data_IF_001236806430
#
_entry.id   IF_001236806430
#
_cell.length_a   1.000
_cell.length_b   1.000
_cell.length_c   1.000
_cell.angle_alpha   90.00
_cell.angle_beta   90.00
_cell.angle_gamma   90.00
#
_symmetry.space_group_name_H-M   'P 1'
#
loop_
_entity.id
_entity.type
_entity.pdbx_description
1 polymer ?
#
# COMPACT_ATOMS: atom_id res chain seq x y z
N UNK A 1 4.44 4.63 -30.42
CA UNK A 1 3.38 4.89 -29.60
C UNK A 1 3.06 5.47 -28.68
N UNK A 2 1.63 6.21 -29.43
CA UNK A 2 1.10 7.04 -28.96
C UNK A 2 0.69 7.30 -27.10
N UNK A 3 1.07 7.86 -25.94
CA UNK A 3 0.56 7.87 -24.64
C UNK A 3 -0.85 8.44 -24.76
N UNK A 4 -1.88 7.46 -24.64
CA UNK A 4 -2.83 7.93 -24.53
C UNK A 4 -2.57 8.53 -23.28
N UNK A 5 -3.01 10.32 -23.64
CA UNK A 5 -3.13 11.06 -22.16
C UNK A 5 -4.34 10.97 -21.37
N UNK A 6 -4.35 10.73 -20.39
CA UNK A 6 -5.58 10.41 -19.29
C UNK A 6 -5.96 11.97 -19.16
N UNK A 7 -7.49 11.94 -19.46
CA UNK A 7 -8.49 13.57 -19.36
C UNK A 7 -8.13 13.94 -17.71
N UNK A 8 -7.41 15.24 -17.85
CA UNK A 8 -7.46 16.03 -16.91
C UNK A 8 -8.76 16.05 -16.11
N UNK A 9 -9.75 15.50 -15.88
CA UNK A 9 -11.19 15.43 -15.18
C UNK A 9 -11.01 14.77 -14.05
N UNK A 10 -10.10 13.70 -13.65
CA UNK A 10 -9.89 12.80 -12.67
C UNK A 10 -9.18 13.86 -11.47
N UNK A 11 -8.43 14.74 -11.79
CA UNK A 11 -7.28 15.92 -10.70
C UNK A 11 -8.76 16.93 -10.32
N UNK A 12 -10.10 16.95 -10.94
CA UNK A 12 -10.70 18.16 -10.60
C UNK A 12 -11.92 18.02 -10.33
N UNK A 13 -12.10 16.27 -8.99
CA UNK A 13 -13.20 16.18 -8.46
C UNK A 13 -13.26 16.92 -7.75
N UNK A 14 -14.54 17.54 -7.23
CA UNK A 14 -14.67 18.30 -6.58
C UNK A 14 -14.10 17.65 -5.03
N UNK A 15 -13.53 18.56 -3.63
CA UNK A 15 -13.19 18.54 -2.49
C UNK A 15 -14.88 18.37 -2.39
N UNK A 16 -15.37 17.03 -1.37
CA UNK A 16 -16.68 17.29 -1.37
C UNK A 16 -16.97 17.95 -0.42
N UNK A 17 -18.07 19.10 -0.11
CA UNK A 17 -18.55 20.47 0.48
C UNK A 17 -19.16 19.34 1.66
N UNK A 18 -18.51 18.58 2.60
CA UNK A 18 -19.45 17.76 3.71
C UNK A 18 -20.11 18.40 4.47
N UNK A 19 -20.28 19.91 4.93
CA UNK A 19 -21.14 20.24 5.60
C UNK A 19 -22.64 20.10 6.02
N UNK A 20 -22.73 19.10 4.73
CA UNK A 20 -24.59 19.41 4.21
C UNK A 20 -24.63 17.79 5.20
N UNK A 21 -23.79 16.90 5.43
CA UNK A 21 -24.08 15.29 6.04
C UNK A 21 -24.94 15.09 7.45
N UNK A 22 -26.20 15.13 7.63
CA UNK A 22 -25.98 15.19 9.49
C UNK A 22 -25.44 14.11 9.75
N UNK A 23 -24.71 14.42 10.95
CA UNK A 23 -23.50 13.67 12.03
C UNK A 23 -24.88 13.13 13.10
N UNK A 24 -24.97 11.84 13.13
CA UNK A 24 -25.48 11.60 14.56
C UNK A 24 -24.14 10.46 14.77
N UNK A 25 -23.42 9.94 15.90
CA UNK A 25 -22.35 8.98 15.65
C UNK A 25 -20.71 9.76 16.33
N UNK A 26 -20.34 10.90 15.86
CA UNK A 26 -19.66 11.58 17.20
C UNK A 26 -19.25 12.97 17.14
N UNK A 27 -19.26 13.72 18.29
CA UNK A 27 -19.22 15.08 18.04
C UNK A 27 -17.95 15.66 18.03
N UNK A 28 -17.25 15.13 16.68
CA UNK A 28 -15.72 15.07 16.78
C UNK A 28 -15.24 14.39 14.97
N UNK A 29 -14.96 14.78 14.07
CA UNK A 29 -14.74 13.92 12.59
C UNK A 29 -13.41 13.10 13.19
N UNK A 30 -13.67 12.20 12.39
CA UNK A 30 -12.55 11.04 12.47
C UNK A 30 -12.43 10.50 11.19
N UNK A 31 -11.30 10.43 10.89
CA UNK A 31 -10.19 9.67 9.52
C UNK A 31 -11.02 8.02 9.68
N UNK A 32 -10.87 7.63 8.27
CA UNK A 32 -11.18 5.49 8.04
C UNK A 32 -10.90 5.48 6.75
N UNK A 33 -9.61 4.55 7.66
CA UNK A 33 -8.83 3.59 7.00
C UNK A 33 -9.09 2.68 6.71
N UNK A 34 -9.21 1.63 5.37
CA UNK A 34 -10.11 0.26 5.16
C UNK A 34 -8.46 -0.39 5.03
N UNK A 35 -8.27 -1.86 4.98
CA UNK A 35 -6.97 -2.18 4.99
C UNK A 35 -7.35 -3.67 4.37
N UNK A 36 -7.61 -4.31 3.05
CA UNK A 36 -8.45 -5.10 2.38
C UNK A 36 -6.31 -6.53 2.22
N UNK A 37 -7.17 -7.15 2.14
CA UNK A 37 -5.79 -8.27 2.18
C UNK A 37 -4.70 -8.23 3.19
N UNK A 38 -5.55 -7.81 4.26
CA UNK A 38 -4.63 -7.12 5.50
C UNK A 38 -3.78 -8.03 6.02
N UNK A 39 -3.74 -9.85 5.85
CA UNK A 39 -3.17 -10.71 6.17
C UNK A 39 -3.01 -10.53 8.28
N UNK A 40 -2.28 -10.86 8.71
CA UNK A 40 -1.80 -10.59 10.25
C UNK A 40 -1.61 -8.99 10.43
N UNK A 41 -2.31 -7.99 9.87
CA UNK A 41 -2.09 -7.40 9.93
C UNK A 41 -0.67 -6.27 10.27
N UNK A 42 0.40 -6.35 9.13
CA UNK A 42 1.68 -5.53 8.98
C UNK A 42 0.80 -3.98 8.72
N UNK A 43 -0.04 -3.95 8.21
CA UNK A 43 -0.40 -2.20 8.11
C UNK A 43 -1.19 -2.17 9.28
N UNK A 44 -2.32 -3.28 10.08
CA UNK A 44 -3.01 -2.71 11.13
C UNK A 44 -2.00 -2.32 12.85
N UNK A 45 -0.99 -2.79 12.49
CA UNK A 45 0.21 -2.45 13.27
C UNK A 45 1.05 -1.42 13.43
N UNK A 46 0.96 -0.55 12.02
CA UNK A 46 1.39 0.38 12.11
C UNK A 46 0.34 1.49 12.19
N UNK A 47 -1.15 1.34 11.99
CA UNK A 47 -2.12 2.08 12.35
C UNK A 47 -2.10 2.07 13.61
N UNK A 48 -2.19 1.09 14.38
CA UNK A 48 -1.84 1.00 15.76
C UNK A 48 -1.50 2.07 16.74
N UNK A 49 -0.83 2.35 16.10
CA UNK A 49 0.76 3.51 16.29
C UNK A 49 0.04 4.56 16.53
N UNK A 50 -1.06 5.27 15.85
CA UNK A 50 -0.98 6.60 15.46
C UNK A 50 -2.55 6.88 15.29
N UNK A 51 -3.48 5.91 14.93
CA UNK A 51 -4.45 5.68 15.16
C UNK A 51 -5.51 4.69 15.78
N UNK A 52 -6.78 5.14 16.67
CA UNK A 52 -7.67 4.38 17.66
C UNK A 52 -8.01 3.49 16.79
N UNK A 53 -8.34 2.03 16.97
CA UNK A 53 -8.36 0.73 16.52
C UNK A 53 -10.10 1.14 15.58
N UNK A 54 -10.88 1.79 16.62
CA UNK A 54 -11.85 2.33 15.65
C UNK A 54 -11.91 3.12 14.24
N UNK A 55 -10.90 3.61 14.05
CA UNK A 55 -10.29 4.14 13.10
C UNK A 55 -10.08 3.92 12.23
N UNK A 56 -9.92 2.31 11.80
CA UNK A 56 -9.26 1.38 10.98
C UNK A 56 -9.81 -0.19 10.88
N UNK A 57 -10.08 -0.43 9.88
CA UNK A 57 -10.68 -1.94 9.78
C UNK A 57 -9.94 -2.82 9.17
N UNK A 58 -9.47 -3.85 9.04
CA UNK A 58 -8.79 -5.55 8.23
C UNK A 58 -9.51 -6.55 7.87
N UNK A 59 -9.51 -6.65 6.16
CA UNK A 59 -10.18 -7.60 5.98
C UNK A 59 -9.45 -8.90 5.21
N UNK A 60 -9.35 -9.83 5.22
CA UNK A 60 -8.59 -11.34 4.77
C UNK A 60 -10.02 -12.22 4.61
N UNK A 61 -9.43 -13.03 4.38
CA UNK A 61 -10.06 -14.41 4.14
C UNK A 61 -9.57 -15.34 4.91
N UNK A 62 -8.40 -15.23 5.57
CA UNK A 62 -8.06 -16.12 7.38
C UNK A 62 -8.73 -15.09 8.34
N UNK A 63 -8.95 -15.65 9.29
CA UNK A 63 -9.86 -15.05 10.61
C UNK A 63 -8.65 -14.55 11.52
N UNK A 64 -8.59 -13.26 11.39
CA UNK A 64 -7.38 -12.66 12.38
C UNK A 64 -8.17 -11.99 13.23
N UNK A 65 -9.31 -12.43 14.06
CA UNK A 65 -9.96 -10.91 14.74
C UNK A 65 -9.40 -10.88 16.24
N UNK A 66 -9.02 -12.17 16.13
CA UNK A 66 -8.38 -11.68 18.03
C UNK A 66 -6.96 -11.62 17.78
N UNK A 67 -6.03 -11.11 17.20
CA UNK A 67 -4.65 -10.66 16.79
C UNK A 67 -4.84 -9.84 16.14
N UNK A 68 -5.71 -8.92 14.95
CA UNK A 68 -5.43 -7.78 14.62
C UNK A 68 -5.89 -6.66 15.16
N UNK A 69 -5.24 -5.75 15.43
CA UNK A 69 -5.14 -3.84 16.16
C UNK A 69 -6.34 -3.24 16.07
N UNK A 70 -6.79 -3.35 14.90
CA UNK A 70 -7.78 -2.69 14.67
C UNK A 70 -9.84 -3.56 14.54
N UNK A 71 -10.26 -3.26 14.07
CA UNK A 71 -11.59 -3.60 13.81
C UNK A 71 -11.45 -4.92 12.41
N UNK A 72 -11.87 -6.17 12.63
CA UNK A 72 -11.30 -7.10 11.81
C UNK A 72 -12.99 -7.76 11.22
N UNK A 73 -13.06 -8.18 9.69
CA UNK A 73 -13.53 -8.77 9.36
C UNK A 73 -13.31 -9.70 8.55
N UNK A 74 -13.75 -11.13 8.59
CA UNK A 74 -13.11 -12.26 7.73
C UNK A 74 -13.93 -12.42 6.46
N UNK A 75 -13.41 -11.72 5.46
CA UNK A 75 -13.87 -12.30 3.93
C UNK A 75 -13.50 -12.53 2.71
N UNK A 76 -13.79 -13.43 2.15
CA UNK A 76 -13.30 -13.30 1.27
C UNK A 76 -13.59 -12.08 0.07
N UNK A 77 -12.25 -11.94 -0.54
CA UNK A 77 -12.90 -10.39 -1.58
C UNK A 77 -12.43 -10.36 -2.73
N UNK A 78 -11.96 -12.10 -3.19
CA UNK A 78 -11.95 -12.37 -4.69
C UNK A 78 -13.29 -13.55 -5.05
N UNK A 79 -13.91 -13.79 -3.70
CA UNK A 79 -15.17 -14.76 -4.23
C UNK A 79 -16.49 -13.88 -4.49
N UNK A 80 -17.48 -13.85 -5.36
CA UNK A 80 -18.44 -13.63 -5.80
C UNK A 80 -19.71 -14.15 -5.20
N UNK A 81 -19.34 -15.44 -4.12
CA UNK A 81 -20.47 -16.06 -3.97
C UNK A 81 -21.46 -15.82 -2.94
N UNK A 82 -21.44 -14.46 -3.00
CA UNK A 82 -22.68 -13.87 -1.76
C UNK A 82 -22.53 -14.04 -0.32
N UNK A 83 -21.55 -14.11 0.07
CA UNK A 83 -21.46 -15.13 1.71
C UNK A 83 -21.50 -13.89 2.80
N UNK A 84 -21.58 -12.77 2.54
CA UNK A 84 -21.72 -11.80 3.42
C UNK A 84 -22.16 -10.36 2.48
N UNK A 85 -23.34 -9.71 2.92
CA UNK A 85 -23.78 -8.68 2.15
C UNK A 85 -22.83 -7.39 2.83
N UNK A 86 -22.98 -6.60 1.97
CA UNK A 86 -22.25 -5.48 2.87
C UNK A 86 -22.63 -4.93 4.09
N UNK A 87 -23.64 -5.13 4.20
CA UNK A 87 -24.78 -5.05 5.38
C UNK A 87 -24.08 -6.01 6.71
N UNK A 88 -23.99 -6.86 6.65
CA UNK A 88 -23.00 -8.12 7.21
C UNK A 88 -21.49 -7.65 7.46
N UNK A 89 -20.91 -7.09 6.64
CA UNK A 89 -19.72 -6.73 6.46
C UNK A 89 -19.78 -5.64 7.42
N UNK A 90 -19.84 -4.74 7.34
CA UNK A 90 -20.08 -3.18 8.00
C UNK A 90 -20.76 -3.36 9.29
N UNK A 91 -21.25 -4.09 9.44
CA UNK A 91 -22.03 -4.21 11.08
C UNK A 91 -20.77 -5.26 11.84
N UNK A 92 -20.18 -5.54 10.92
CA UNK A 92 -19.29 -6.65 11.42
C UNK A 92 -17.82 -6.25 12.06
N UNK A 93 -17.27 -4.93 11.11
CA UNK A 93 -16.69 -4.00 11.19
C UNK A 93 -17.22 -2.77 11.81
N UNK A 94 -18.39 -3.14 12.33
CA UNK A 94 -18.60 -1.12 13.35
C UNK A 94 -18.87 -0.09 12.22
N UNK A 95 -18.91 -0.20 10.90
CA UNK A 95 -18.63 0.97 9.55
C UNK A 95 -20.44 1.33 9.31
N UNK A 96 -20.29 2.42 8.65
CA UNK A 96 -21.99 2.45 8.06
C UNK A 96 -22.53 1.97 7.13
N UNK A 97 -23.54 1.06 7.09
CA UNK A 97 -23.64 0.57 5.56
C UNK A 97 -25.21 1.75 5.40
N UNK A 98 -25.45 1.92 4.66
CA UNK A 98 -26.62 2.54 3.85
C UNK A 98 -26.75 3.63 1.96
N UNK A 99 -27.41 3.90 1.71
CA UNK A 99 -27.56 4.63 0.59
C UNK A 99 -28.41 5.83 1.36
N UNK A 100 -28.27 6.06 2.65
CA UNK A 100 -28.95 6.52 3.66
C UNK A 100 -28.57 7.89 4.31
N UNK A 101 -27.00 8.39 3.46
CA UNK A 101 -26.23 9.47 4.80
C UNK A 101 -26.14 10.13 3.52
N UNK A 102 -26.83 11.17 2.62
CA UNK A 102 -26.71 12.04 1.86
C UNK A 102 -25.23 11.53 0.39
N UNK A 103 -25.52 10.20 -0.06
CA UNK A 103 -24.55 9.60 -0.71
C UNK A 103 -24.45 10.20 -1.91
N UNK A 104 -23.29 10.69 -2.29
CA UNK A 104 -23.24 11.25 -3.74
C UNK A 104 -24.04 10.04 -4.50
N UNK A 105 -24.78 10.74 -5.69
CA UNK A 105 -25.54 9.71 -6.22
C UNK A 105 -24.17 9.20 -7.27
N UNK A 106 -23.59 8.52 -6.90
CA UNK A 106 -23.12 7.50 -8.17
C UNK A 106 -24.34 6.88 -8.46
N UNK A 107 -24.58 7.29 -10.18
CA UNK A 107 -25.96 6.86 -10.89
C UNK A 107 -25.81 5.03 -10.84
N UNK A 108 -27.29 4.81 -10.54
CA UNK A 108 -27.30 3.13 -10.27
C UNK A 108 -27.58 2.67 -11.28
N UNK A 109 -27.93 3.36 -12.42
CA UNK A 109 -27.63 3.22 -13.70
C UNK A 109 -25.87 2.20 -14.11
N UNK A 110 -24.88 2.46 -13.50
CA UNK A 110 -23.64 2.28 -14.03
C UNK A 110 -23.40 0.50 -13.11
N UNK A 111 -24.05 0.03 -12.16
CA UNK A 111 -23.82 -0.70 -11.34
C UNK A 111 -24.14 -2.29 -11.16
N UNK A 112 -24.49 -2.44 -12.66
CA UNK A 112 -24.59 -4.33 -13.12
C UNK A 112 -23.32 -4.57 -13.81
N UNK A 113 -22.14 -4.83 -13.17
CA UNK A 113 -21.20 -5.40 -13.99
C UNK A 113 -21.09 -6.74 -13.12
N UNK A 114 -21.16 -7.87 -13.84
CA UNK A 114 -20.83 -8.99 -13.29
C UNK A 114 -19.03 -8.78 -12.31
N UNK A 115 -18.33 -8.14 -12.70
CA UNK A 115 -16.98 -8.16 -12.31
C UNK A 115 -16.06 -7.97 -11.46
N UNK A 116 -17.43 -6.94 -10.62
CA UNK A 116 -16.66 -5.95 -9.57
C UNK A 116 -17.17 -6.21 -7.99
N UNK A 117 -16.07 -6.65 -7.27
CA UNK A 117 -16.46 -7.20 -5.65
C UNK A 117 -17.33 -6.87 -4.91
N UNK A 118 -18.45 -7.40 -4.76
CA UNK A 118 -19.67 -7.43 -4.15
C UNK A 118 -19.72 -7.23 -2.81
N UNK A 119 -19.13 -7.61 -2.17
CA UNK A 119 -18.79 -7.53 -0.53
C UNK A 119 -18.80 -6.02 0.04
N UNK A 120 -17.87 -5.52 -0.59
CA UNK A 120 -18.01 -3.80 0.04
C UNK A 120 -18.39 -2.48 -0.75
N UNK A 121 -19.45 -3.55 -1.34
CA UNK A 121 -19.86 -1.74 -2.45
C UNK A 121 -21.19 -1.66 -1.26
N UNK A 122 -21.01 -0.16 -0.83
CA UNK A 122 -21.15 0.87 -0.01
C UNK A 122 -20.53 0.93 1.34
N UNK A 123 -19.42 0.38 1.66
CA UNK A 123 -18.55 1.02 2.39
C UNK A 123 -17.63 2.45 1.77
N UNK A 124 -17.65 2.98 3.04
CA UNK A 124 -16.94 4.25 2.80
C UNK A 124 -16.08 4.38 3.55
N UNK A 125 -14.76 5.07 2.82
CA UNK A 125 -13.04 5.67 3.89
C UNK A 125 -12.50 6.35 3.44
N UNK A 126 -11.81 7.39 4.02
CA UNK A 126 -10.98 8.04 3.70
C UNK A 126 -9.68 7.71 2.97
N UNK A 127 -9.28 6.28 3.15
CA UNK A 127 -8.09 5.52 2.43
C UNK A 127 -8.10 4.35 2.53
N UNK A 128 -8.17 3.70 1.56
CA UNK A 128 -8.25 2.40 1.38
C UNK A 128 -6.69 1.73 0.90
N UNK A 129 -6.48 0.84 1.86
CA UNK A 129 -4.82 0.04 1.47
C UNK A 129 -5.33 -0.85 1.09
N UNK A 130 -4.20 -1.65 -0.12
CA UNK A 130 -4.46 -2.82 -0.47
C UNK A 130 -3.30 -4.02 -0.58
N UNK A 131 -3.02 -4.71 0.02
CA UNK A 131 -1.90 -5.77 0.07
C UNK A 131 -2.33 -6.70 -1.10
N UNK A 132 -2.46 -6.31 -2.14
CA UNK A 132 -3.12 -7.45 -3.04
C UNK A 132 -2.26 -8.92 -3.42
N UNK A 133 -2.88 -10.21 -3.41
CA UNK A 133 -2.09 -11.38 -3.80
C UNK A 133 -1.12 -11.05 -4.41
N UNK A 134 0.52 -11.55 -4.26
CA UNK A 134 1.16 -11.44 -4.98
C UNK A 134 1.81 -12.89 -6.13
N UNK A 135 1.05 -13.52 -4.91
CA UNK A 135 1.11 -15.11 -5.82
C UNK A 135 1.53 -15.26 -7.52
N UNK A 136 0.75 -14.25 -8.44
CA UNK A 136 0.82 -14.16 -9.68
C UNK A 136 2.07 -13.50 -10.18
N UNK A 137 2.90 -12.43 -9.10
CA UNK A 137 4.07 -11.51 -9.55
C UNK A 137 5.11 -12.14 -8.73
N UNK A 138 4.94 -13.25 -7.89
CA UNK A 138 6.27 -13.61 -7.48
C UNK A 138 6.98 -14.52 -8.46
N UNK A 139 8.24 -13.97 -8.07
CA UNK A 139 9.82 -15.07 -8.90
C UNK A 139 9.86 -16.45 -8.38
N UNK A 140 9.15 -16.63 -7.61
CA UNK A 140 8.85 -18.02 -7.58
C UNK A 140 7.72 -19.33 -8.35
N UNK A 141 6.60 -18.29 -8.35
CA UNK A 141 5.30 -18.85 -9.40
C UNK A 141 5.70 -18.89 -10.68
N UNK A 142 6.77 -18.79 -11.03
CA UNK A 142 7.18 -19.61 -12.30
C UNK A 142 7.35 -20.81 -12.58
N UNK A 143 8.85 -21.37 -11.75
CA UNK A 143 8.72 -22.46 -11.06
C UNK A 143 7.57 -23.44 -10.40
N UNK A 144 6.47 -22.59 -9.77
CA UNK A 144 5.52 -23.55 -9.49
C UNK A 144 4.79 -23.86 -10.02
N UNK A 145 4.44 -22.67 -11.21
CA UNK A 145 3.18 -23.42 -12.47
C UNK A 145 3.98 -23.37 -13.62
N UNK A 146 5.21 -23.78 -13.89
CA UNK A 146 6.23 -23.94 -14.67
C UNK A 146 6.35 -22.98 -15.88
N UNK A 147 5.24 -22.02 -16.28
CA UNK A 147 5.68 -20.72 -16.19
C UNK A 147 5.29 -19.29 -15.76
N UNK A 148 5.55 -18.08 -16.11
CA UNK A 148 5.17 -16.97 -15.75
C UNK A 148 3.82 -16.44 -16.28
N UNK A 149 3.46 -17.00 -17.71
CA UNK A 149 1.99 -16.53 -18.25
C UNK A 149 1.06 -17.66 -17.41
N UNK A 150 1.65 -18.95 -17.48
CA UNK A 150 0.85 -19.81 -16.73
C UNK A 150 0.06 -19.62 -14.61
N UNK A 151 1.00 -18.46 -13.72
CA UNK A 151 1.21 -17.75 -13.16
C UNK A 151 0.31 -16.88 -12.86
N UNK A 152 0.34 -16.40 -13.92
CA UNK A 152 -0.38 -14.86 -14.37
C UNK A 152 -2.02 -15.82 -14.78
N UNK A 153 -2.00 -16.36 -15.38
CA UNK A 153 -3.38 -17.19 -16.02
C UNK A 153 -4.02 -17.79 -14.38
N UNK A 154 -3.55 -18.37 -13.80
CA UNK A 154 -4.07 -18.92 -12.58
C UNK A 154 -4.53 -18.49 -11.50
N UNK A 155 -4.38 -17.40 -11.60
CA UNK A 155 -4.34 -16.17 -9.78
C UNK A 155 -4.51 -14.76 -10.32
N UNK A 156 -5.66 -14.15 -9.05
CA UNK A 156 -6.38 -13.42 -9.41
C UNK A 156 -5.33 -12.20 -9.61
N UNK A 157 -5.55 -11.12 -10.66
CA UNK A 157 -4.76 -10.08 -10.90
C UNK A 157 -5.67 -8.55 -10.44
N UNK A 158 -4.39 -7.57 -10.45
CA UNK A 158 -4.69 -6.13 -10.39
C UNK A 158 -5.86 -5.64 -11.51
N UNK A 159 -7.14 -5.27 -11.52
CA UNK A 159 -7.34 -5.01 -12.94
C UNK A 159 -7.67 -3.50 -12.79
N UNK A 160 -8.61 -2.92 -14.03
CA UNK A 160 -8.97 -1.41 -14.10
C UNK A 160 -10.33 -1.92 -13.31
N UNK A 161 -10.78 -2.57 -13.12
CA UNK A 161 -12.42 -2.94 -12.54
C UNK A 161 -12.23 -2.55 -11.46
N UNK A 162 -11.23 -3.09 -10.94
CA UNK A 162 -10.54 -3.55 -9.16
C UNK A 162 -10.33 -1.98 -9.03
N UNK A 163 -9.50 -1.40 -9.44
CA UNK A 163 -9.32 0.09 -9.52
C UNK A 163 -10.51 1.08 -8.97
N UNK A 164 -11.59 0.99 -10.37
CA UNK A 164 -12.99 1.49 -9.88
C UNK A 164 -13.42 1.45 -9.29
N UNK A 165 -13.22 -0.02 -8.27
CA UNK A 165 -13.85 -0.37 -7.21
C UNK A 165 -13.15 0.99 -5.96
N UNK A 166 -12.21 0.71 -6.45
CA UNK A 166 -11.59 1.28 -4.66
C UNK A 166 -12.06 2.68 -4.44
N UNK A 167 -12.16 3.23 -6.05
CA UNK A 167 -12.69 4.69 -5.96
C UNK A 167 -13.86 4.84 -5.71
N UNK A 168 -14.94 3.66 -5.82
CA UNK A 168 -15.76 4.10 -5.33
C UNK A 168 -16.13 4.05 -3.75
N UNK A 169 -15.56 3.32 -3.37
CA UNK A 169 -15.27 3.44 -1.60
C UNK A 169 -14.55 3.92 -0.62
N UNK A 170 -12.93 4.45 -1.50
CA UNK A 170 -12.48 5.91 -0.93
C UNK A 170 -11.51 6.78 -2.20
N UNK A 171 -11.76 8.32 -1.56
CA UNK A 171 -11.32 8.94 -2.69
C UNK A 171 -9.77 8.45 -2.55
N UNK A 172 -9.14 8.10 -1.65
CA UNK A 172 -7.53 7.45 -1.69
C UNK A 172 -7.79 6.25 -1.87
N UNK A 173 -6.65 5.62 -2.57
CA UNK A 173 -6.39 4.30 -2.39
C UNK A 173 -4.73 4.00 -2.74
N UNK A 174 -4.04 2.88 -1.94
CA UNK A 174 -2.96 2.64 -1.97
C UNK A 174 -3.16 1.13 -2.77
N UNK A 175 -2.04 0.79 -3.34
CA UNK A 175 -2.26 -0.75 -3.90
C UNK A 175 -0.46 -1.46 -3.64
N UNK A 176 -0.41 -1.76 -2.53
CA UNK A 176 1.22 -2.46 -2.44
C UNK A 176 1.31 -3.95 -3.45
N UNK A 177 2.43 -3.96 -3.84
CA UNK A 177 2.83 -5.48 -4.08
C UNK A 177 4.98 -5.60 -4.58
N UNK A 178 4.58 -6.68 -4.86
CA UNK A 178 6.20 -7.04 -5.18
C UNK A 178 6.71 -6.52 -6.52
N UNK A 179 7.74 -6.34 -6.76
CA UNK A 179 8.46 -5.61 -8.30
C UNK A 179 7.83 -6.09 -9.65
N UNK A 180 7.27 -7.48 -9.22
CA UNK A 180 6.58 -8.78 -10.31
C UNK A 180 5.46 -7.51 -10.98
N UNK A 181 4.73 -7.60 -10.23
CA UNK A 181 3.47 -6.32 -10.80
C UNK A 181 3.47 -6.00 -11.56
N UNK A 182 4.51 -4.73 -11.15
CA UNK A 182 4.60 -3.56 -12.37
C UNK A 182 5.79 -4.08 -13.75
N UNK A 183 5.96 -5.01 -13.49
CA UNK A 183 7.45 -5.50 -14.53
C UNK A 183 5.88 -6.05 -15.82
N UNK A 184 4.87 -6.77 -15.00
CA UNK A 184 3.90 -7.15 -15.90
C UNK A 184 2.98 -5.95 -16.39
N UNK A 185 3.15 -5.06 -15.77
CA UNK A 185 1.73 -3.74 -16.09
C UNK A 185 0.60 -4.45 -15.19
N UNK A 186 0.49 -4.53 -14.24
CA UNK A 186 -0.94 -4.85 -13.19
C UNK A 186 -0.29 -3.93 -12.26
N UNK A 187 0.77 -2.90 -12.23
CA UNK A 187 0.32 -2.06 -11.14
C UNK A 187 1.48 -1.03 -11.63
N UNK A 188 0.96 0.10 -12.09
CA UNK A 188 1.30 1.46 -12.11
C UNK A 188 1.79 2.07 -11.38
N UNK A 189 3.01 1.78 -10.32
CA UNK A 189 3.50 2.06 -9.36
C UNK A 189 4.09 3.37 -9.51
N UNK A 190 3.96 4.35 -8.83
CA UNK A 190 4.36 5.66 -8.45
C UNK A 190 5.35 6.05 -7.57
N UNK A 191 5.39 4.93 -6.68
CA UNK A 191 6.26 4.65 -5.31
C UNK A 191 7.33 3.47 -5.28
N UNK A 192 8.52 3.37 -4.94
CA UNK A 192 9.18 2.08 -5.00
C UNK A 192 10.06 2.52 -3.29
N UNK A 193 9.60 1.36 -2.59
CA UNK A 193 9.88 1.91 -0.98
C UNK A 193 11.37 0.55 -0.77
N UNK A 194 11.80 1.00 0.05
CA UNK A 194 13.09 -0.69 0.70
C UNK A 194 13.25 -0.10 2.63
N UNK A 195 14.28 -1.11 3.18
CA UNK A 195 14.32 -0.94 4.28
C UNK A 195 15.64 -0.10 4.06
N UNK A 196 16.59 -0.54 3.05
CA UNK A 196 17.72 0.34 3.29
C UNK A 196 17.55 2.18 3.33
N UNK A 197 16.51 2.37 2.42
CA UNK A 197 16.09 3.96 2.52
C UNK A 197 15.89 4.36 4.06
N UNK A 198 16.23 3.88 5.23
CA UNK A 198 15.53 4.38 6.52
C UNK A 198 16.33 3.45 7.56
N UNK A 199 17.76 3.05 6.86
CA UNK A 199 18.60 2.34 7.66
C UNK A 199 18.74 1.37 8.62
N UNK A 200 17.70 0.36 7.69
CA UNK A 200 17.23 -0.79 8.40
C UNK A 200 18.13 -2.06 7.67
N UNK A 201 18.24 -2.83 8.30
CA UNK A 201 19.19 -4.20 7.73
C UNK A 201 18.75 -5.05 6.84
N UNK A 202 17.33 -5.02 6.10
CA UNK A 202 16.83 -5.63 5.51
C UNK A 202 16.75 -4.68 4.07
N UNK A 203 17.03 -5.68 3.05
CA UNK A 203 16.24 -5.28 1.80
C UNK A 203 14.70 -5.73 1.23
N UNK A 204 13.66 -5.12 1.50
CA UNK A 204 12.49 -5.67 1.02
C UNK A 204 12.02 -4.52 0.21
N UNK A 205 12.23 -4.51 -1.25
CA UNK A 205 11.89 -3.55 -2.21
C UNK A 205 10.52 -4.19 -2.10
N UNK A 206 9.36 -2.69 -2.22
CA UNK A 206 7.73 -3.01 -2.41
C UNK A 206 7.74 -1.55 -3.29
N UNK A 207 6.66 -1.92 -4.09
CA UNK A 207 6.22 -1.17 -5.41
C UNK A 207 4.77 -0.62 -4.68
N UNK A 208 4.37 0.69 -4.86
CA UNK A 208 3.22 1.35 -4.50
C UNK A 208 2.80 1.83 -5.58
N UNK A 209 1.25 2.00 -5.87
CA UNK A 209 0.48 2.53 -6.61
C UNK A 209 -0.54 3.38 -5.75
N UNK A 210 -0.55 4.83 -5.99
CA UNK A 210 -1.47 5.64 -5.26
C UNK A 210 -2.11 6.44 -5.72
N UNK A 211 -3.11 7.10 -5.31
CA UNK A 211 -4.04 8.16 -5.87
C UNK A 211 -3.55 9.79 -5.68
N UNK A 212 -2.12 9.92 -5.16
CA UNK A 212 -1.68 10.82 -4.73
C UNK A 212 -0.03 10.58 -4.81
N UNK A 213 0.61 11.80 -4.89
CA UNK A 213 1.83 11.83 -5.22
C UNK A 213 2.66 11.25 -3.91
N UNK A 214 3.42 10.77 -4.30
CA UNK A 214 4.95 9.72 -2.86
C UNK A 214 6.01 9.49 -3.59
N UNK A 215 6.73 10.25 -3.14
CA UNK A 215 8.48 10.07 -3.48
C UNK A 215 9.08 8.67 -2.80
N UNK A 216 9.69 8.11 -4.17
CA UNK A 216 11.10 7.00 -3.90
C UNK A 216 11.39 7.20 -2.24
N UNK A 217 11.61 5.98 -1.67
CA UNK A 217 12.41 6.17 -1.01
C UNK A 217 12.98 4.25 -0.65
N UNK A 218 13.86 4.30 -1.88
CA UNK A 218 14.34 3.31 -2.24
C UNK A 218 15.81 3.80 -2.70
N UNK A 219 16.76 2.75 -1.75
CA UNK A 219 18.49 2.63 -1.47
C UNK A 219 18.90 1.64 -2.51
N UNK A 220 19.64 1.12 -3.07
CA UNK A 220 20.28 0.05 -3.65
C UNK A 220 21.49 0.12 -2.72
N UNK A 221 21.89 -1.16 -2.15
CA UNK A 221 22.91 -1.45 -1.25
C UNK A 221 22.49 -3.47 -1.07
N UNK A 222 23.26 -3.97 -0.11
CA UNK A 222 23.83 -5.00 0.75
C UNK A 222 23.32 -5.17 1.84
N UNK A 223 22.14 -5.92 2.01
CA UNK A 223 21.19 -5.86 3.32
C UNK A 223 22.13 -7.15 3.84
N UNK A 224 22.45 -6.73 5.29
CA UNK A 224 22.74 -7.65 6.74
C UNK A 224 21.95 -8.54 6.84
N UNK A 225 20.40 -8.49 6.43
CA UNK A 225 19.08 -9.50 6.89
C UNK A 225 19.03 -9.82 5.52
N UNK A 226 19.12 -11.01 4.86
CA UNK A 226 18.63 -11.33 3.73
C UNK A 226 17.42 -11.62 4.00
N UNK A 227 16.23 -11.09 3.32
CA UNK A 227 14.48 -11.90 2.84
C UNK A 227 15.05 -12.66 1.75
N UNK A 228 15.32 -13.90 2.06
CA UNK A 228 15.16 -15.11 1.54
C UNK A 228 14.25 -15.91 1.46
N UNK A 229 13.65 -16.18 0.13
CA UNK A 229 12.59 -17.35 0.53
C UNK A 229 12.88 -18.69 0.41
N UNK A 230 14.23 -18.87 -0.43
CA UNK A 230 14.44 -20.44 -0.64
C UNK A 230 15.51 -20.84 0.58
N UNK A 231 16.08 -20.09 1.36
CA UNK A 231 17.04 -20.49 2.49
C UNK A 231 16.03 -20.70 3.70
N UNK A 232 16.98 -21.53 4.80
CA UNK A 232 16.44 -21.44 6.18
C UNK A 232 16.61 -19.82 6.90
N UNK A 233 16.66 -19.14 6.66
CA UNK A 233 16.68 -17.46 7.60
C UNK A 233 15.85 -17.81 8.85
N UNK A 234 16.91 -16.91 9.69
CA UNK A 234 16.42 -16.89 11.03
C UNK A 234 14.91 -16.20 11.07
N UNK A 235 13.71 -16.64 11.52
CA UNK A 235 12.42 -16.10 10.80
C UNK A 235 12.48 -14.79 12.18
N UNK A 236 13.14 -15.24 13.28
CA UNK A 236 13.35 -13.72 14.74
C UNK A 236 13.93 -12.72 13.98
N UNK A 237 14.94 -13.10 13.75
CA UNK A 237 15.62 -11.68 13.46
C UNK A 237 15.19 -11.45 12.36
N UNK A 238 14.49 -11.82 10.99
CA UNK A 238 13.63 -10.93 10.44
C UNK A 238 12.61 -10.03 11.10
N UNK A 239 11.48 -10.60 11.66
CA UNK A 239 10.62 -10.47 12.70
C UNK A 239 10.77 -9.43 13.31
N UNK A 240 12.02 -9.52 14.16
CA UNK A 240 12.48 -8.40 15.24
C UNK A 240 13.21 -7.03 14.21
N UNK A 241 13.72 -7.03 12.98
CA UNK A 241 14.25 -6.22 12.22
C UNK A 241 13.10 -5.44 11.18
N UNK A 242 11.66 -6.15 11.03
CA UNK A 242 10.38 -5.43 10.75
C UNK A 242 9.67 -5.19 11.63
N UNK A 243 9.81 -5.07 12.97
CA UNK A 243 8.83 -4.84 14.04
C UNK A 243 7.49 -5.72 14.37
N UNK A 244 7.45 -7.38 13.61
CA UNK A 244 6.52 -7.52 13.87
C UNK A 244 6.55 -9.00 14.70
N UNK A 245 5.86 -9.55 15.33
CA UNK A 245 5.49 -10.98 16.11
C UNK A 245 6.22 -11.94 15.69
N UNK A 246 7.08 -12.77 16.15
CA UNK A 246 8.18 -13.52 15.60
C UNK A 246 7.46 -15.08 15.69
N UNK A 247 6.46 -15.18 16.76
CA UNK A 247 5.84 -16.08 16.18
C UNK A 247 4.47 -16.51 15.37
N UNK A 248 4.33 -15.37 14.35
CA UNK A 248 4.23 -15.56 12.72
C UNK A 248 4.57 -16.12 12.48
N UNK A 249 4.15 -16.97 11.30
CA UNK A 249 4.36 -18.29 10.38
C UNK A 249 5.60 -17.52 9.83
N UNK A 250 7.01 -17.92 8.80
CA UNK A 250 7.95 -17.62 8.15
C UNK A 250 7.59 -16.61 7.02
N UNK A 251 6.13 -16.90 6.57
CA UNK A 251 5.57 -16.55 5.39
C UNK A 251 4.80 -15.21 5.63
N UNK A 252 3.96 -15.40 6.40
CA UNK A 252 3.77 -14.25 7.34
C UNK A 252 4.69 -12.71 7.50
N UNK A 253 5.60 -13.38 8.39
CA UNK A 253 6.88 -12.27 8.79
C UNK A 253 7.47 -11.89 7.33
N UNK A 254 7.46 -12.94 6.41
CA UNK A 254 8.32 -12.15 4.67
C UNK A 254 7.40 -10.90 4.10
N UNK A 255 6.07 -11.84 4.32
CA UNK A 255 4.78 -10.53 3.61
C UNK A 255 4.57 -9.27 4.08
N UNK A 256 4.28 -9.70 5.73
CA UNK A 256 4.31 -8.37 6.24
C UNK A 256 4.57 -7.34 5.49
N UNK A 257 4.14 -5.78 5.65
CA UNK A 257 4.31 -4.75 5.16
C UNK A 257 5.30 -3.73 6.76
N UNK A 258 6.48 -3.75 6.63
CA UNK A 258 7.29 -2.68 7.44
C UNK A 258 6.53 -1.56 8.03
N UNK A 259 6.57 -1.31 9.06
CA UNK A 259 5.64 -0.12 9.58
C UNK A 259 6.54 0.98 8.82
N UNK A 260 7.59 1.47 8.86
CA UNK A 260 8.21 2.68 8.22
C UNK A 260 7.82 2.93 6.57
N UNK A 261 7.74 1.60 5.91
CA UNK A 261 6.57 2.25 4.79
C UNK A 261 5.33 1.99 4.54
N UNK A 262 4.42 1.55 5.61
CA UNK A 262 3.06 2.01 5.63
C UNK A 262 3.38 3.84 6.37
N UNK A 263 4.05 4.22 6.96
CA UNK A 263 4.01 5.80 7.82
C UNK A 263 4.76 6.56 6.04
N UNK A 264 5.79 6.06 5.21
CA UNK A 264 6.22 6.85 4.56
C UNK A 264 5.18 6.95 3.73
N UNK A 265 4.24 5.27 3.11
CA UNK A 265 3.11 6.12 2.32
C UNK A 265 2.19 7.08 2.82
N UNK A 266 1.49 6.82 4.12
CA UNK A 266 0.57 7.36 4.47
C UNK A 266 0.50 9.11 4.67
N UNK A 267 1.62 9.00 5.47
CA UNK A 267 2.63 10.60 5.40
C UNK A 267 2.05 11.40 3.98
N UNK A 268 2.40 10.74 3.07
CA UNK A 268 2.32 11.62 2.12
C UNK A 268 0.96 11.85 1.38
N UNK A 269 -0.23 10.69 2.16
CA UNK A 269 -1.31 11.21 1.61
C UNK A 269 -2.31 12.34 2.41
N UNK A 270 -2.88 13.16 1.46
CA UNK A 270 -3.62 14.09 1.60
C UNK A 270 -4.53 14.12 2.85
N UNK A 271 -5.11 13.66 2.95
CA UNK A 271 -6.64 12.97 3.93
C UNK A 271 -5.60 12.96 5.16
N UNK A 272 -4.50 12.27 5.77
CA UNK A 272 -3.42 12.41 6.72
C UNK A 272 -2.79 13.09 7.01
N UNK A 273 -2.65 13.53 8.64
CA UNK A 273 -1.58 13.94 8.95
C UNK A 273 -1.15 13.50 9.61
N UNK A 274 0.00 12.33 9.43
CA UNK A 274 0.51 11.08 10.39
C UNK A 274 2.19 11.64 9.86
N UNK A 275 3.06 11.20 10.70
CA UNK A 275 4.37 11.90 10.59
C UNK A 275 5.01 10.85 9.01
N UNK A 276 5.53 11.49 8.74
CA UNK A 276 6.72 11.10 7.79
C UNK A 276 7.68 10.67 8.46
N UNK A 277 8.14 9.30 8.46
CA UNK A 277 9.95 8.55 9.10
C UNK A 277 10.91 9.40 8.01
N UNK A 278 11.87 9.69 9.04
CA UNK A 278 13.30 10.23 8.64
C UNK A 278 13.72 9.00 7.87
N UNK A 279 14.08 9.34 6.45
CA UNK A 279 14.64 8.57 5.53
C UNK A 279 16.56 8.73 6.24
N UNK A 280 17.10 7.65 6.32
CA UNK A 280 18.54 7.89 6.55
C UNK A 280 19.09 8.31 5.10
N UNK A 281 20.02 9.59 6.18
CA UNK A 281 20.90 10.20 5.34
C UNK A 281 22.01 9.22 4.66
N UNK A 282 22.44 9.13 3.47
CA UNK A 282 23.50 8.88 2.88
C UNK A 282 24.45 9.72 2.02
N UNK A 283 25.68 9.15 2.52
CA UNK A 283 26.92 10.67 2.05
C UNK A 283 27.19 10.07 0.95
N UNK A 284 27.79 11.13 -0.47
CA UNK A 284 27.85 10.26 -1.50
C UNK A 284 28.95 9.35 -2.04
N UNK A 285 29.73 9.15 -0.30
CA UNK A 285 30.73 8.01 -0.61
C UNK A 285 30.04 6.59 0.16
N UNK A 286 29.09 6.96 0.66
CA UNK A 286 28.15 5.71 1.22
C UNK A 286 27.50 4.91 -0.03
N UNK A 287 26.66 5.98 -1.16
CA UNK A 287 26.38 5.37 -2.39
C UNK A 287 27.18 4.70 -3.43
N UNK A 288 28.88 5.53 -3.72
CA UNK A 288 29.33 5.22 -4.49
C UNK A 288 31.10 4.20 -4.37
N UNK A 289 30.96 3.83 -3.08
CA UNK A 289 32.03 3.70 -2.50
C UNK A 289 33.22 4.01 -3.22
N UNK A 290 33.16 5.65 -3.58
CA UNK A 290 34.67 5.78 -4.09
C UNK A 290 34.19 7.69 -3.63
N UNK A 291 35.57 8.76 -3.30
CA UNK A 291 35.80 9.78 -3.27
C UNK A 291 36.06 10.24 -4.80
N UNK A 292 35.35 10.30 -5.89
CA UNK A 292 35.59 10.59 -6.98
C UNK A 292 35.10 12.33 -7.25
N UNK A 293 35.81 12.80 -8.47
CA UNK A 293 35.59 14.04 -9.18
C UNK A 293 34.41 14.06 -10.26
N UNK A 294 33.24 14.18 -9.82
CA UNK A 294 31.81 14.13 -10.50
C UNK A 294 31.60 15.49 -11.24
N UNK A 295 31.57 15.07 -12.23
CA UNK A 295 30.56 16.49 -13.75
C UNK A 295 29.18 16.68 -13.38
N UNK A 296 28.69 17.49 -12.97
CA UNK A 296 27.54 18.27 -12.85
C UNK A 296 27.06 18.32 -14.23
N UNK A 297 25.72 17.66 -14.41
CA UNK A 297 25.35 18.11 -15.57
C UNK A 297 24.45 19.57 -14.95
N UNK A 298 23.99 20.31 -16.53
CA UNK A 298 23.38 21.76 -15.95
C UNK A 298 21.88 21.86 -15.52
N UNK A 299 21.18 20.46 -15.33
CA UNK A 299 20.22 20.50 -14.46
C UNK A 299 20.24 20.18 -12.96
N UNK A 300 21.59 20.21 -12.70
CA UNK A 300 21.83 20.05 -11.12
C UNK A 300 22.06 18.55 -10.71
N UNK A 301 22.14 18.10 -11.57
CA UNK A 301 21.91 16.42 -11.13
C UNK A 301 23.86 15.95 -11.06
N UNK A 302 23.93 15.22 -10.18
CA UNK A 302 25.30 14.78 -9.84
C UNK A 302 25.10 12.99 -10.31
N UNK A 303 25.71 12.35 -11.09
CA UNK A 303 25.71 10.76 -10.95
C UNK A 303 24.19 10.31 -11.48
N UNK A 304 23.18 11.07 -11.63
CA UNK A 304 21.52 10.90 -11.80
C UNK A 304 21.00 11.31 -10.45
N UNK A 305 21.77 11.86 -9.67
CA UNK A 305 20.73 12.45 -8.13
C UNK A 305 20.60 14.15 -7.91
N UNK A 306 19.69 14.18 -8.02
CA UNK A 306 19.47 15.71 -7.22
C UNK A 306 20.24 16.07 -5.69
N UNK A 307 21.22 17.43 -5.93
CA UNK A 307 21.50 17.67 -4.98
C UNK A 307 21.11 19.17 -5.06
N UNK A 308 21.54 19.59 -3.44
CA UNK A 308 20.99 20.70 -2.71
C UNK A 308 22.55 21.42 -2.21
N UNK A 309 23.33 22.14 -2.58
CA UNK A 309 24.21 23.04 -1.87
C UNK A 309 25.68 24.02 -3.26
N UNK A 310 26.17 25.09 -2.59
CA UNK A 310 27.20 25.56 -3.46
C UNK A 310 28.12 24.29 -3.51
N UNK A 311 28.93 24.30 -4.53
CA UNK A 311 29.68 23.24 -5.38
C UNK A 311 31.17 23.17 -4.83
N UNK A 312 31.85 23.28 -3.69
CA UNK A 312 32.61 23.49 -2.51
C UNK A 312 32.70 22.79 -1.65
N UNK A 313 33.14 21.09 -1.09
CA UNK A 313 32.43 20.44 -0.35
C UNK A 313 32.20 19.36 -0.18
N UNK A 314 31.53 18.83 1.14
CA UNK A 314 31.17 16.79 1.08
C UNK A 314 29.63 17.80 0.39
N UNK A 315 28.95 16.80 -0.26
CA UNK A 315 27.47 16.88 -0.47
C UNK A 315 26.60 16.08 -0.28
N UNK A 316 25.98 16.37 0.77
CA UNK A 316 24.56 15.43 0.91
C UNK A 316 23.43 15.01 -0.24
N UNK A 317 23.62 13.65 -0.35
CA UNK A 317 22.51 13.15 -1.20
C UNK A 317 20.96 13.50 -0.75
N UNK A 318 20.30 14.10 -1.31
CA UNK A 318 18.87 13.37 -0.94
C UNK A 318 18.18 12.82 -2.14
#
# INVERSE_FOLDING_TARGET
>A
MNAVRRPDYLRETPMIDRNAVPQEWTSKWRLQVVDLFSGRGGVGLALDEWLEARMFAGFDIEDYSQTYPGRFAQQDLLCDDGRASLEELAEAVEMPTGPSHESMLVDRGRVDRPDALPALRGLTADVVWVSFPCTAYSSLSATHYGSKEAALEANPRITDEFREFLLEIAPHYIIENVRGATRVGDLEANCRVNGLAFGKDYDLERHFETTFDVPDAYVSGDASVTVDTRNDQSIRELANAKGVPAEWGKQAVRSAIPLEYVWWVLGHCPALDIPIPERQQWTFDDVTGTVGQYQMFPDGRCGGHLCSGPCDGEHTVF
#
